data_IF_892289771865
#
_entry.id   IF_892289771865
#
_cell.length_a   1.000
_cell.length_b   1.000
_cell.length_c   1.000
_cell.angle_alpha   90.00
_cell.angle_beta   90.00
_cell.angle_gamma   90.00
#
_symmetry.space_group_name_H-M   'P 1'
#
loop_
_entity.id
_entity.type
_entity.pdbx_description
1 polymer ?
#
# COMPACT_ATOMS: atom_id res chain seq x y z
N UNK A 1 0.45 2.53 -21.15
CA UNK A 1 0.88 1.40 -20.27
C UNK A 1 0.86 2.36 -18.42
N UNK A 2 0.51 1.60 -17.57
CA UNK A 2 -0.12 2.22 -16.68
C UNK A 2 1.18 1.31 -15.37
N UNK A 3 2.00 2.36 -14.54
CA UNK A 3 2.35 1.15 -14.02
C UNK A 3 1.98 1.61 -12.49
N UNK A 4 1.80 0.41 -11.81
CA UNK A 4 1.32 0.89 -10.29
C UNK A 4 2.75 0.49 -9.44
N UNK A 5 2.99 1.37 -8.65
CA UNK A 5 4.22 1.77 -7.87
C UNK A 5 3.70 1.56 -6.04
N UNK A 6 4.26 1.07 -5.50
CA UNK A 6 3.91 -0.16 -4.45
C UNK A 6 5.14 0.56 -3.36
N UNK A 7 4.89 1.40 -2.07
CA UNK A 7 6.05 1.88 -1.46
C UNK A 7 5.13 1.27 0.31
N UNK A 8 6.38 0.22 1.00
CA UNK A 8 6.18 0.30 2.30
C UNK A 8 5.81 1.58 3.01
N UNK A 9 5.19 1.82 4.02
CA UNK A 9 5.14 2.92 4.98
C UNK A 9 6.69 2.64 5.67
N UNK A 10 7.35 4.16 5.92
CA UNK A 10 8.79 4.50 6.62
C UNK A 10 8.58 3.89 8.32
N UNK A 11 9.70 3.49 8.85
CA UNK A 11 9.77 3.07 10.24
C UNK A 11 8.89 4.24 10.66
N UNK A 12 8.13 3.32 11.76
CA UNK A 12 7.23 3.25 13.05
C UNK A 12 7.84 3.14 14.27
N UNK A 13 6.71 3.71 15.53
CA UNK A 13 7.01 3.09 16.30
C UNK A 13 7.29 1.85 17.43
N UNK A 14 5.75 0.82 16.38
CA UNK A 14 6.04 -0.19 16.70
C UNK A 14 7.09 -1.20 16.05
N UNK A 15 7.61 -0.54 14.90
CA UNK A 15 8.71 -1.17 14.36
C UNK A 15 10.10 -1.52 14.83
N UNK A 16 10.24 -0.34 16.29
CA UNK A 16 11.22 -0.06 17.33
C UNK A 16 11.33 -0.80 18.70
N UNK A 17 9.94 -0.59 18.77
CA UNK A 17 9.39 -1.28 20.02
C UNK A 17 8.47 -2.16 19.76
N UNK A 18 8.42 -3.44 19.65
CA UNK A 18 7.80 -4.50 19.64
C UNK A 18 6.63 -4.66 20.39
N UNK A 19 6.55 -4.31 22.11
CA UNK A 19 5.92 -3.86 22.63
C UNK A 19 5.17 -2.88 22.65
N UNK A 20 5.28 -2.02 21.77
CA UNK A 20 4.12 -0.50 21.16
C UNK A 20 2.70 -0.99 21.91
N UNK A 21 2.36 -0.30 23.07
CA UNK A 21 1.38 -0.44 23.64
C UNK A 21 -0.07 0.36 23.18
N UNK A 22 -0.05 1.53 22.17
CA UNK A 22 -1.13 1.90 21.70
C UNK A 22 -1.39 1.59 19.86
N UNK A 23 -2.98 1.79 19.62
CA UNK A 23 -3.30 1.77 18.12
C UNK A 23 -2.66 2.74 17.41
N UNK A 24 -2.64 2.60 15.95
CA UNK A 24 -2.06 3.34 15.19
C UNK A 24 -0.53 4.22 15.07
N UNK A 25 0.10 3.91 15.59
CA UNK A 25 1.64 4.65 15.96
C UNK A 25 1.85 5.09 14.59
N UNK A 26 2.52 6.27 15.02
CA UNK A 26 3.14 7.37 13.87
C UNK A 26 4.57 7.03 13.37
N UNK A 27 4.80 7.43 12.82
CA UNK A 27 6.40 7.09 12.13
C UNK A 27 7.48 7.97 13.46
N UNK A 28 8.10 6.74 13.38
CA UNK A 28 10.10 7.55 14.41
C UNK A 28 10.23 9.05 13.42
N UNK A 29 10.96 9.54 13.96
CA UNK A 29 11.85 10.51 13.59
C UNK A 29 12.67 10.04 12.41
N UNK A 30 13.41 8.96 12.52
CA UNK A 30 14.30 8.16 11.62
C UNK A 30 13.73 7.71 10.43
N UNK A 31 12.30 7.26 10.37
CA UNK A 31 11.32 6.97 9.65
C UNK A 31 11.01 8.38 8.76
N UNK A 32 10.82 9.54 9.38
CA UNK A 32 10.57 10.53 8.69
C UNK A 32 11.70 11.42 7.68
N UNK A 33 13.14 11.23 8.16
CA UNK A 33 14.06 11.37 7.57
C UNK A 33 14.48 10.51 6.41
N UNK A 34 14.02 9.32 6.29
CA UNK A 34 14.01 8.47 5.72
C UNK A 34 13.34 8.25 4.54
N UNK A 35 11.98 9.19 4.70
CA UNK A 35 11.12 9.18 3.87
C UNK A 35 11.13 10.27 3.26
N UNK A 36 11.62 11.39 3.60
CA UNK A 36 12.33 12.93 2.93
C UNK A 36 13.31 12.57 1.91
N UNK A 37 14.11 11.78 1.85
CA UNK A 37 15.34 11.03 1.11
C UNK A 37 14.74 9.53 -0.35
N UNK A 38 13.54 9.68 -0.30
CA UNK A 38 12.96 8.67 -1.14
C UNK A 38 12.50 9.46 -2.48
N UNK A 39 13.49 9.17 -3.41
CA UNK A 39 13.55 9.34 -5.19
C UNK A 39 12.73 8.50 -5.43
N UNK A 40 11.46 9.36 -6.16
CA UNK A 40 10.23 8.85 -6.82
C UNK A 40 10.55 8.53 -8.19
N UNK A 41 10.48 7.04 -9.28
CA UNK A 41 11.15 6.83 -10.34
C UNK A 41 10.11 7.99 -11.27
N UNK A 42 8.94 8.43 -11.04
CA UNK A 42 8.23 9.23 -11.99
C UNK A 42 7.08 10.12 -11.02
N UNK A 43 6.75 11.30 -12.05
CA UNK A 43 5.57 11.97 -10.96
C UNK A 43 4.11 11.49 -10.71
N UNK A 44 3.35 11.25 -9.80
CA UNK A 44 2.27 10.79 -9.58
C UNK A 44 1.01 11.27 -10.32
N UNK A 45 0.12 10.41 -10.79
CA UNK A 45 -0.81 11.09 -11.74
C UNK A 45 -2.24 10.60 -10.46
N UNK A 46 -1.75 9.60 -9.81
CA UNK A 46 -2.55 9.03 -8.38
C UNK A 46 -2.08 8.68 -7.36
N UNK A 47 -2.24 9.31 -6.07
CA UNK A 47 -1.88 8.57 -4.80
C UNK A 47 -2.86 7.64 -3.80
N UNK A 48 -2.74 6.98 -3.44
CA UNK A 48 -3.68 5.81 -2.77
C UNK A 48 -3.05 5.26 -1.76
N UNK A 49 -3.63 5.69 -0.26
CA UNK A 49 -2.78 5.82 1.07
C UNK A 49 -4.17 4.58 1.87
N UNK A 50 -3.55 3.60 2.69
CA UNK A 50 -3.90 3.39 4.16
C UNK A 50 -4.31 4.43 5.04
N UNK A 51 -5.55 4.35 5.55
CA UNK A 51 -6.06 5.20 6.26
C UNK A 51 -5.39 5.17 8.13
N UNK A 52 -4.00 4.77 7.94
CA UNK A 52 -3.45 4.67 8.98
C UNK A 52 -2.29 5.81 9.42
N UNK A 53 -2.11 6.31 10.42
CA UNK A 53 -1.44 7.76 10.84
C UNK A 53 0.33 7.48 9.84
N UNK A 54 0.70 6.25 10.10
CA UNK A 54 2.03 6.14 9.47
C UNK A 54 1.73 5.92 7.85
N UNK A 55 1.09 5.44 7.46
CA UNK A 55 0.99 5.35 5.83
C UNK A 55 0.55 6.61 5.70
N UNK A 56 0.00 7.61 5.94
CA UNK A 56 -0.57 9.00 5.86
C UNK A 56 0.79 9.57 5.76
N UNK A 57 1.20 9.94 7.28
CA UNK A 57 2.90 10.16 7.45
C UNK A 57 3.92 10.03 5.94
N UNK A 58 4.11 8.82 5.92
CA UNK A 58 4.57 8.86 4.52
C UNK A 58 4.29 9.87 3.14
N UNK A 59 3.12 9.16 3.08
CA UNK A 59 2.31 9.71 1.82
C UNK A 59 3.10 11.22 1.90
N UNK A 60 2.39 11.87 2.64
CA UNK A 60 2.70 13.64 2.96
C UNK A 60 4.01 13.90 3.17
N UNK A 61 5.23 13.01 3.17
CA UNK A 61 5.93 13.60 3.68
C UNK A 61 7.13 13.08 1.73
N UNK A 62 6.54 12.18 1.34
CA UNK A 62 7.49 11.24 0.28
C UNK A 62 6.89 12.15 -1.07
N UNK A 63 5.18 12.91 -0.97
CA UNK A 63 4.71 13.41 -2.09
C UNK A 63 4.73 14.82 -1.50
N UNK A 64 4.88 15.43 -0.88
CA UNK A 64 5.07 16.96 -0.29
C UNK A 64 4.98 17.89 -1.52
N UNK A 65 6.37 17.78 -2.32
CA UNK A 65 6.31 18.38 -3.66
C UNK A 65 5.06 18.30 -5.07
N UNK A 66 4.45 17.55 -4.61
CA UNK A 66 3.24 17.34 -5.43
C UNK A 66 1.69 17.45 -4.63
N UNK A 67 1.65 17.21 -3.41
CA UNK A 67 0.44 17.64 -2.79
C UNK A 67 0.19 19.32 -2.00
N UNK A 68 1.28 19.60 -2.08
CA UNK A 68 1.59 21.16 -1.93
C UNK A 68 1.92 22.09 -2.74
N UNK A 69 1.68 21.91 -4.23
CA UNK A 69 2.24 22.44 -5.26
C UNK A 69 0.66 22.89 -5.64
N UNK A 70 0.73 24.19 -6.03
CA UNK A 70 -0.43 24.89 -6.64
C UNK A 70 -0.65 24.28 -8.20
N UNK A 71 0.58 24.12 -8.47
CA UNK A 71 0.55 24.13 -9.99
C UNK A 71 0.30 22.24 -10.65
N UNK A 72 -0.11 21.53 -9.39
CA UNK A 72 -0.26 20.11 -9.72
C UNK A 72 -1.83 20.15 -8.98
N UNK A 73 -2.48 19.47 -9.62
CA UNK A 73 -4.11 18.79 -9.00
C UNK A 73 -4.01 17.46 -8.68
N UNK A 74 -2.80 16.98 -7.70
CA UNK A 74 -2.69 15.55 -7.76
C UNK A 74 -3.88 14.93 -6.58
N UNK A 75 -4.38 13.81 -7.16
CA UNK A 75 -5.45 13.55 -6.09
C UNK A 75 -4.77 12.21 -5.23
N UNK A 76 -5.16 12.21 -4.06
CA UNK A 76 -4.77 11.64 -2.76
C UNK A 76 -6.28 10.97 -2.30
N UNK A 77 -6.41 9.72 -2.41
CA UNK A 77 -7.45 8.88 -1.75
C UNK A 77 -7.03 8.34 -0.99
N UNK A 78 -7.70 7.92 0.16
CA UNK A 78 -8.08 6.97 1.02
C UNK A 78 -8.65 6.01 1.41
N UNK A 79 -7.93 4.72 1.23
CA UNK A 79 -8.66 3.43 0.77
C UNK A 79 -8.65 2.44 2.06
N UNK A 80 -9.79 2.10 2.62
CA UNK A 80 -8.98 1.17 4.12
C UNK A 80 -9.08 -0.15 3.61
N UNK A 81 -9.30 -0.42 2.31
CA UNK A 81 -8.67 -2.03 2.04
C UNK A 81 -7.49 -2.05 2.22
N UNK A 82 -6.41 -0.91 2.17
CA UNK A 82 -4.96 -1.07 1.93
C UNK A 82 -4.35 -1.01 3.19
N UNK A 83 -5.35 -1.23 4.75
CA UNK A 83 -4.95 -1.33 5.65
C UNK A 83 -4.41 -2.59 5.86
N UNK A 84 -2.94 -3.03 7.41
CA UNK A 84 -2.24 -4.09 7.96
C UNK A 84 -3.22 -5.55 7.62
N UNK A 85 -3.24 -6.34 7.47
CA UNK A 85 -3.36 -7.79 7.01
C UNK A 85 -4.21 -7.79 8.16
N UNK A 86 -3.42 -7.65 9.44
CA UNK A 86 -4.32 -8.31 10.94
C UNK A 86 -4.57 -7.52 11.96
N UNK A 87 -5.32 -7.25 12.68
CA UNK A 87 -5.30 -6.06 14.15
C UNK A 87 -5.26 -6.80 15.32
N UNK A 88 -4.63 -8.22 15.21
CA UNK A 88 -4.89 -8.56 16.70
C UNK A 88 -3.42 -8.35 17.68
N UNK A 89 -2.27 -7.55 16.80
CA UNK A 89 -1.70 -6.59 17.40
C UNK A 89 -2.32 -5.10 17.64
N UNK A 90 -2.51 -4.26 18.89
CA UNK A 90 -3.06 -3.26 18.87
C UNK A 90 -2.68 -2.14 17.93
N UNK A 91 -1.02 -2.44 17.47
CA UNK A 91 -0.80 -1.36 16.90
C UNK A 91 -0.97 -1.28 15.12
N UNK A 92 -2.25 -2.06 15.05
CA UNK A 92 -2.53 -2.97 14.08
C UNK A 92 -3.70 -2.18 13.68
N UNK A 93 -4.45 -1.49 14.61
CA UNK A 93 -5.54 -0.75 14.82
C UNK A 93 -5.51 0.38 14.86
N UNK A 94 -5.98 1.02 13.44
CA UNK A 94 -6.71 2.25 13.51
C UNK A 94 -7.46 3.01 13.87
N UNK A 95 -7.24 4.39 14.13
CA UNK A 95 -8.10 5.71 14.91
C UNK A 95 -9.35 5.41 14.45
N UNK A 96 -10.26 5.91 15.19
CA UNK A 96 -11.69 6.00 14.85
C UNK A 96 -11.35 6.78 13.19
N UNK A 97 -12.96 7.18 12.59
CA UNK A 97 -13.33 7.61 11.41
C UNK A 97 -13.12 9.24 11.88
N UNK A 98 -14.06 9.60 12.94
CA UNK A 98 -13.76 10.91 13.59
C UNK A 98 -12.57 11.52 13.73
N UNK A 99 -11.81 10.68 14.61
CA UNK A 99 -10.22 10.71 15.09
C UNK A 99 -9.16 11.37 13.88
N UNK A 100 -9.45 10.08 12.92
CA UNK A 100 -8.28 10.41 11.79
C UNK A 100 -8.91 11.53 11.12
N UNK A 101 -10.02 11.85 11.07
CA UNK A 101 -10.37 13.22 9.66
C UNK A 101 -9.51 14.19 10.44
N UNK A 102 -9.98 14.39 11.97
CA UNK A 102 -9.76 15.52 13.18
C UNK A 102 -7.84 15.56 12.47
N UNK A 103 -7.19 14.77 12.54
CA UNK A 103 -5.66 14.54 12.34
C UNK A 103 -5.60 15.05 11.34
N UNK A 104 -5.90 14.65 9.87
CA UNK A 104 -5.54 15.00 8.89
C UNK A 104 -6.92 15.05 7.85
N UNK A 105 -7.62 16.42 8.58
CA UNK A 105 -8.62 16.99 7.86
C UNK A 105 -8.73 17.48 6.61
N UNK A 106 -7.64 17.96 5.78
CA UNK A 106 -7.10 17.57 4.34
C UNK A 106 -7.63 16.31 3.26
N UNK A 107 -8.01 15.28 4.40
CA UNK A 107 -8.26 13.85 3.03
C UNK A 107 -9.86 13.26 3.34
N UNK A 108 -10.35 13.00 2.72
CA UNK A 108 -11.63 12.32 2.62
C UNK A 108 -11.52 11.18 3.16
N UNK A 109 -11.80 10.49 4.51
CA UNK A 109 -11.94 9.13 4.97
C UNK A 109 -13.66 8.62 5.39
N UNK A 110 -14.83 8.99 4.40
CA UNK A 110 -15.62 8.65 4.47
C UNK A 110 -15.93 7.53 4.08
N UNK A 111 -14.69 6.41 3.54
CA UNK A 111 -15.12 5.08 3.32
C UNK A 111 -14.45 4.56 4.12
N UNK A 112 -14.13 5.04 5.22
CA UNK A 112 -13.81 3.99 6.52
C UNK A 112 -14.75 3.94 7.31
N UNK A 113 -14.53 2.60 8.05
CA UNK A 113 -15.45 2.55 8.99
C UNK A 113 -15.58 3.58 10.14
N UNK A 114 -17.00 3.72 10.79
CA UNK A 114 -17.19 4.73 12.03
C UNK A 114 -15.40 4.37 13.06
N UNK A 115 -16.06 3.34 13.61
CA UNK A 115 -15.28 2.79 14.94
C UNK A 115 -13.73 1.62 14.44
N UNK A 116 -13.51 1.57 13.54
CA UNK A 116 -12.41 0.70 13.02
C UNK A 116 -12.75 -0.93 12.74
N UNK A 117 -14.39 -1.30 13.05
CA UNK A 117 -15.10 -2.70 13.64
C UNK A 117 -14.83 -3.44 11.85
N UNK A 118 -13.69 -3.79 11.49
CA UNK A 118 -13.50 -4.67 10.04
C UNK A 118 -13.67 -5.78 10.60
N UNK A 119 -14.02 -6.68 9.63
CA UNK A 119 -14.09 -8.50 9.76
C UNK A 119 -12.44 -8.97 10.38
N UNK A 120 -12.56 -9.54 11.00
CA UNK A 120 -11.57 -10.03 11.77
C UNK A 120 -10.38 -10.64 10.28
N UNK A 121 -9.02 -10.88 11.06
CA UNK A 121 -8.08 -10.95 9.70
C UNK A 121 -8.43 -12.62 9.88
N UNK A 122 -8.51 -13.22 8.23
CA UNK A 122 -7.97 -14.55 7.56
C UNK A 122 -8.00 -14.25 6.80
N UNK A 123 -6.53 -15.37 6.68
CA UNK A 123 -6.32 -15.72 4.98
C UNK A 123 -6.71 -15.19 3.79
N UNK A 124 -8.05 -15.91 4.16
CA UNK A 124 -8.89 -16.50 2.88
C UNK A 124 -9.68 -14.39 2.28
N UNK A 125 -9.39 -14.03 4.54
CA UNK A 125 -10.46 -12.04 3.77
C UNK A 125 -9.11 -11.68 3.27
N UNK A 126 -7.65 -12.10 3.76
CA UNK A 126 -6.92 -11.14 3.41
C UNK A 126 -6.64 -11.31 1.62
N UNK A 127 -6.45 -12.44 0.91
CA UNK A 127 -6.39 -12.50 0.03
C UNK A 127 -7.80 -12.24 -0.81
N UNK A 128 -9.23 -12.27 -0.82
CA UNK A 128 -10.16 -11.50 -1.01
C UNK A 128 -9.98 -9.75 -0.95
N UNK A 129 -9.46 -9.22 -0.51
CA UNK A 129 -9.65 -8.27 -0.11
C UNK A 129 -8.38 -7.69 -1.16
N UNK A 130 -7.05 -8.12 -1.31
CA UNK A 130 -6.09 -8.17 -2.09
C UNK A 130 -6.40 -8.25 -3.85
N UNK A 131 -7.35 -8.80 -3.93
CA UNK A 131 -8.02 -9.05 -5.25
C UNK A 131 -8.82 -7.80 -5.67
N UNK A 132 -9.41 -7.41 -4.40
CA UNK A 132 -10.17 -6.54 -4.64
C UNK A 132 -10.00 -5.04 -5.15
N UNK A 133 -8.80 -4.79 -4.14
CA UNK A 133 -7.53 -3.66 -4.57
C UNK A 133 -7.62 -4.10 -6.22
N UNK A 134 -6.55 -5.04 -6.31
CA UNK A 134 -5.94 -5.34 -7.65
C UNK A 134 -7.11 -4.67 -8.70
N UNK A 135 -8.25 -5.58 -8.57
CA UNK A 135 -9.55 -5.28 -9.64
C UNK A 135 -9.62 -3.49 -9.91
N UNK A 136 -9.49 -2.88 -8.49
CA UNK A 136 -9.39 -1.31 -8.55
C UNK A 136 -8.56 -0.68 -9.29
N UNK A 137 -7.35 -1.05 -9.36
CA UNK A 137 -6.41 -0.48 -9.68
C UNK A 137 -6.17 -1.18 -11.36
N UNK A 138 -6.94 -2.09 -11.69
CA UNK A 138 -7.05 -2.27 -13.28
C UNK A 138 -8.04 -1.42 -13.82
N UNK A 139 -8.50 -0.93 -13.10
CA UNK A 139 -10.03 0.09 -13.65
C UNK A 139 -9.26 1.32 -13.35
N UNK A 140 -8.89 1.90 -12.50
CA UNK A 140 -7.87 3.60 -12.22
C UNK A 140 -6.66 3.44 -13.34
N UNK A 141 -5.86 2.01 -14.00
CA UNK A 141 -5.24 2.00 -15.27
C UNK A 141 -5.12 2.79 -16.57
N UNK A 142 -6.55 2.70 -16.40
CA UNK A 142 -7.34 3.06 -17.89
C UNK A 142 -7.24 4.51 -17.57
N UNK A 143 -6.89 5.45 -16.88
CA UNK A 143 -7.14 6.98 -16.52
C UNK A 143 -6.17 7.29 -15.97
N UNK A 144 -5.17 6.74 -15.65
CA UNK A 144 -4.01 7.03 -14.70
C UNK A 144 -2.79 6.20 -15.13
N UNK A 145 -1.74 6.82 -15.47
CA UNK A 145 -0.10 6.21 -15.82
C UNK A 145 0.61 5.68 -14.43
N UNK A 146 0.86 6.60 -13.47
CA UNK A 146 1.73 6.26 -12.49
C UNK A 146 0.71 6.67 -11.39
N UNK A 147 0.45 5.25 -10.69
CA UNK A 147 -0.12 5.06 -9.52
C UNK A 147 0.25 4.60 -8.65
N UNK A 148 0.74 5.41 -7.44
CA UNK A 148 0.92 5.16 -6.33
C UNK A 148 0.44 4.69 -4.63
N UNK A 149 0.89 3.33 -4.45
CA UNK A 149 -0.10 2.81 -2.99
C UNK A 149 0.99 3.03 -1.95
N UNK A 150 0.67 3.61 -1.11
CA UNK A 150 1.35 3.48 0.51
C UNK A 150 0.26 2.85 1.17
N UNK A 151 1.31 1.21 1.54
CA UNK A 151 0.59 0.27 2.46
C UNK A 151 1.50 -0.34 3.45
N UNK A 152 1.15 -1.43 4.08
CA UNK A 152 1.53 -2.24 4.77
C UNK A 152 2.44 -3.30 4.74
N UNK A 153 3.37 -4.05 4.84
CA UNK A 153 4.64 -5.50 4.63
C UNK A 153 3.71 -6.56 4.48
N UNK A 154 2.44 -6.76 5.52
CA UNK A 154 2.12 -7.58 5.41
C UNK A 154 0.52 -7.81 4.63
N UNK A 155 -0.02 -6.95 3.84
CA UNK A 155 -0.78 -6.75 3.27
C UNK A 155 -0.34 -6.82 1.70
N UNK A 156 1.35 -6.21 1.71
CA UNK A 156 1.43 -6.08 0.71
C UNK A 156 2.36 -7.69 0.39
N UNK A 157 2.22 -8.65 0.83
CA UNK A 157 3.09 -10.16 0.50
C UNK A 157 1.27 -10.47 0.35
N UNK A 158 0.08 -10.51 0.07
CA UNK A 158 -0.58 -10.83 -0.34
C UNK A 158 -1.49 -9.86 -1.79
N UNK A 159 -0.73 -8.71 -1.91
CA UNK A 159 -1.27 -7.86 -2.87
C UNK A 159 -0.56 -8.39 -4.06
N UNK A 160 0.72 -9.00 -4.00
CA UNK A 160 1.57 -9.20 -5.21
C UNK A 160 2.36 -9.89 -4.51
N UNK A 161 3.02 -11.04 -6.03
CA UNK A 161 4.26 -11.91 -5.73
C UNK A 161 5.44 -11.00 -5.78
N UNK A 162 6.29 -11.83 -4.92
CA UNK A 162 7.93 -11.06 -5.02
C UNK A 162 8.70 -11.36 -3.65
N UNK A 163 9.48 -10.31 -3.06
CA UNK A 163 10.35 -10.45 -1.80
C UNK A 163 9.54 -9.93 -0.77
N UNK A 164 9.85 -9.66 0.48
CA UNK A 164 9.60 -8.76 1.51
C UNK A 164 9.71 -7.63 1.55
N UNK A 165 9.33 -6.23 1.83
CA UNK A 165 9.32 -5.33 1.45
C UNK A 165 9.88 -4.60 2.88
N UNK A 166 11.38 -3.84 2.99
CA UNK A 166 11.42 -3.50 3.89
C UNK A 166 10.98 -1.80 4.07
N UNK A 167 11.34 -1.03 5.04
CA UNK A 167 10.18 -0.08 5.20
C UNK A 167 11.36 0.83 3.89
N UNK A 168 9.97 2.01 3.75
CA UNK A 168 10.30 2.49 2.08
C UNK A 168 10.58 1.87 0.40
N UNK A 169 10.73 0.71 1.29
CA UNK A 169 11.25 -0.29 -0.54
C UNK A 169 9.52 0.36 -1.20
N UNK A 170 10.31 0.66 -2.43
CA UNK A 170 9.58 1.10 -3.74
C UNK A 170 9.85 -0.24 -4.10
N UNK A 171 8.75 -0.94 -5.34
CA UNK A 171 8.46 -1.72 -6.15
C UNK A 171 8.06 -1.06 -7.72
N UNK A 172 7.90 -1.48 -8.71
CA UNK A 172 7.20 -1.21 -9.39
C UNK A 172 6.58 -2.48 -9.99
N UNK A 173 5.36 -2.23 -10.70
CA UNK A 173 4.21 -3.51 -11.44
C UNK A 173 3.95 -2.87 -12.53
N UNK A 174 3.85 -3.43 -13.72
CA UNK A 174 2.71 -3.43 -14.40
C UNK A 174 1.38 -3.68 -14.36
N UNK A 175 0.10 -2.63 -14.20
CA UNK A 175 -1.45 -2.73 -14.67
C UNK A 175 -1.64 -3.25 -15.95
N UNK A 176 -1.28 -3.29 -17.37
CA UNK A 176 -1.13 -3.71 -18.30
C UNK A 176 -1.25 -5.44 -18.91
N UNK A 177 -0.29 -6.27 -18.11
CA UNK A 177 0.09 -7.45 -18.34
C UNK A 177 -1.34 -8.46 -17.68
N UNK A 178 -2.37 -8.30 -18.04
CA UNK A 178 -3.11 -8.93 -17.75
C UNK A 178 -2.93 -10.65 -18.69
N UNK A 179 -2.03 -11.17 -18.58
CA UNK A 179 -2.14 -12.30 -19.72
C UNK A 179 -3.56 -12.80 -19.87
N UNK A 180 -3.64 -13.45 -20.98
CA UNK A 180 -4.59 -13.98 -21.39
C UNK A 180 -5.22 -14.84 -20.06
N UNK A 181 -6.29 -15.52 -19.76
CA UNK A 181 -6.91 -15.98 -18.74
C UNK A 181 -6.33 -17.81 -18.78
N UNK A 182 -5.25 -18.20 -19.92
CA UNK A 182 -5.09 -19.35 -19.99
C UNK A 182 -3.57 -19.22 -19.54
N UNK A 183 -2.72 -18.01 -19.66
CA UNK A 183 -1.48 -17.82 -19.15
C UNK A 183 -1.22 -17.28 -17.83
N UNK A 184 -2.28 -16.61 -17.29
CA UNK A 184 -2.62 -16.36 -15.50
C UNK A 184 -2.72 -17.47 -15.03
N UNK A 185 -3.18 -18.62 -15.00
CA UNK A 185 -3.24 -19.70 -14.46
C UNK A 185 -2.13 -20.42 -14.01
N UNK A 186 -0.99 -20.53 -14.61
CA UNK A 186 0.05 -20.60 -14.18
C UNK A 186 0.96 -19.74 -13.31
N UNK A 187 0.89 -18.56 -13.39
CA UNK A 187 1.66 -17.60 -13.13
C UNK A 187 0.84 -16.72 -11.45
N UNK A 188 -0.33 -17.29 -11.16
CA UNK A 188 -1.29 -16.73 -10.29
C UNK A 188 -0.83 -18.07 -9.34
N UNK A 189 -0.40 -18.75 -9.16
CA UNK A 189 -0.21 -19.33 -7.80
C UNK A 189 1.38 -19.24 -7.43
N UNK A 190 1.64 -18.68 -6.04
CA UNK A 190 3.06 -18.29 -5.40
C UNK A 190 3.00 -18.87 -4.16
N UNK A 191 3.81 -18.23 -3.31
CA UNK A 191 4.55 -18.39 -1.64
C UNK A 191 3.50 -16.66 -1.34
N UNK A 192 3.06 -16.73 -0.67
CA UNK A 192 3.01 -15.62 0.35
C UNK A 192 4.51 -14.97 1.10
N UNK A 193 5.07 -14.17 0.93
CA UNK A 193 6.53 -14.16 1.82
C UNK A 193 6.13 -13.56 2.82
N UNK A 194 5.05 -12.92 3.20
CA UNK A 194 5.31 -13.04 5.01
C UNK A 194 4.65 -13.84 5.93
N UNK A 195 3.83 -14.83 5.03
CA UNK A 195 3.42 -16.20 5.84
C UNK A 195 4.05 -17.31 5.81
N UNK A 196 4.68 -17.46 4.58
CA UNK A 196 5.24 -18.77 3.67
C UNK A 196 4.13 -20.14 3.03
N UNK A 197 2.97 -19.25 3.53
CA UNK A 197 1.92 -20.30 2.80
C UNK A 197 1.55 -20.12 1.09
N UNK A 198 1.16 -21.23 0.60
CA UNK A 198 0.64 -21.22 -0.77
C UNK A 198 -0.19 -20.81 -1.01
N UNK A 199 -0.31 -19.63 -2.04
CA UNK A 199 -1.44 -18.38 -1.73
C UNK A 199 -1.75 -18.22 -3.50
N UNK A 200 -3.13 -17.89 -3.91
CA UNK A 200 -3.76 -17.87 -5.06
C UNK A 200 -3.55 -16.28 -5.49
N UNK A 201 -3.18 -15.85 -6.18
CA UNK A 201 -3.36 -14.00 -6.35
C UNK A 201 -3.52 -13.59 -6.89
N UNK A 202 -5.21 -14.63 -7.88
CA UNK A 202 -6.14 -14.43 -8.48
C UNK A 202 -6.08 -13.69 -9.92
N UNK A 203 -7.32 -13.78 -10.42
CA UNK A 203 -6.90 -13.22 -11.93
C UNK A 203 -6.69 -11.80 -12.12
N UNK A 204 -6.55 -10.83 -11.43
CA UNK A 204 -6.07 -9.72 -11.28
C UNK A 204 -4.62 -9.36 -10.96
N UNK A 205 -3.41 -10.41 -11.11
CA UNK A 205 -2.12 -10.54 -11.39
C UNK A 205 -1.49 -8.99 -11.26
N UNK A 206 -0.47 -8.34 -10.32
CA UNK A 206 0.04 -7.56 -10.87
C UNK A 206 1.75 -8.51 -11.15
N UNK A 207 1.96 -7.87 -12.34
CA UNK A 207 3.77 -8.58 -12.71
C UNK A 207 4.10 -7.42 -12.09
N UNK A 208 5.38 -7.85 -11.50
CA UNK A 208 6.98 -6.96 -11.02
C UNK A 208 7.12 -6.47 -12.60
N UNK A 209 7.79 -5.28 -12.88
CA UNK A 209 8.70 -4.60 -13.52
C UNK A 209 10.08 -5.67 -13.74
N UNK A 210 10.45 -6.45 -14.54
CA UNK A 210 11.67 -7.07 -14.51
C UNK A 210 12.69 -5.82 -15.19
N UNK A 211 13.42 -4.61 -14.23
CA UNK A 211 14.40 -4.40 -14.70
C UNK A 211 15.93 -4.94 -15.47
N UNK A 212 15.98 -5.35 -16.44
CA UNK A 212 17.38 -6.23 -16.90
C UNK A 212 18.11 -5.33 -15.70
N UNK A 213 18.79 -6.49 -15.38
CA UNK A 213 20.41 -6.73 -14.67
C UNK A 213 21.25 -6.02 -15.40
N UNK A 214 21.88 -4.57 -15.74
CA UNK A 214 23.14 -4.21 -16.21
C UNK A 214 23.73 -5.07 -15.72
N UNK A 215 23.95 -6.13 -15.36
CA UNK A 215 25.27 -6.78 -15.83
C UNK A 215 26.93 -6.38 -16.67
N UNK A 216 27.44 -5.92 -15.95
CA UNK A 216 28.78 -5.39 -16.97
C UNK A 216 30.05 -5.03 -16.44
#
# INVERSE_FOLDING_TARGET
MAIIHIVRHGQALHNVDRGYPHRDPPLTEVGSQQASNVCLPAEPDLIIVSPMTRTIQTALIVFDQYLNSSSTNIELQVWPDLRETHDEAICNKGLSRAEIATKFAQFDFSACHEEWDYPPHSFEGAVLRAETVRKRLKELSRSYKNIFLVTHRGFIAFLVQGQRFDPLRLVEFMADHFAAEDEVNDQRQGINCDTGEKQDFGPSLLLPIVVPSHDD
#
